data_IF_812888187346
#
_entry.id   IF_812888187346
#
_cell.length_a   1.000
_cell.length_b   1.000
_cell.length_c   1.000
_cell.angle_alpha   90.00
_cell.angle_beta   90.00
_cell.angle_gamma   90.00
#
_symmetry.space_group_name_H-M   'P 1'
#
loop_
_entity.id
_entity.type
_entity.pdbx_description
1 polymer ?
#
# COMPACT_ATOMS: atom_id res chain seq x y z
N UNK A 1 -15.32 16.66 5.15
CA UNK A 1 -13.96 16.47 4.58
C UNK A 1 -13.48 15.72 3.94
N UNK A 2 -12.89 15.23 3.08
CA UNK A 2 -12.16 14.01 3.11
C UNK A 2 -10.95 13.58 3.85
N UNK A 3 -11.00 12.35 4.57
CA UNK A 3 -9.56 12.24 5.70
C UNK A 3 -8.84 11.28 4.86
N UNK A 4 -7.56 11.34 5.20
CA UNK A 4 -6.59 10.95 4.88
C UNK A 4 -5.85 10.54 6.02
N UNK A 5 -5.81 9.26 6.95
CA UNK A 5 -5.09 8.48 7.68
C UNK A 5 -3.92 8.64 7.43
N UNK A 6 -2.77 9.06 8.32
CA UNK A 6 -1.63 8.84 7.90
C UNK A 6 -1.12 7.60 8.66
N UNK A 7 -0.12 6.71 7.87
CA UNK A 7 0.31 5.81 8.36
C UNK A 7 0.85 5.94 9.63
N UNK A 8 1.58 4.79 10.20
CA UNK A 8 2.27 4.53 11.52
C UNK A 8 3.59 3.43 10.59
N UNK A 9 4.69 2.98 10.87
CA UNK A 9 5.48 2.33 10.11
C UNK A 9 5.68 2.39 8.65
N UNK A 10 6.10 1.02 8.24
CA UNK A 10 5.95 1.24 6.87
C UNK A 10 5.10 -0.02 6.39
N UNK A 11 3.95 0.74 6.18
CA UNK A 11 2.11 0.15 6.23
C UNK A 11 1.75 0.79 5.15
N UNK A 12 2.14 1.49 4.25
CA UNK A 12 1.39 1.61 2.85
C UNK A 12 0.69 1.51 2.71
N UNK A 13 0.64 0.22 2.21
CA UNK A 13 -0.02 -0.84 0.90
C UNK A 13 -1.71 -1.16 2.13
N UNK A 14 -1.73 -1.14 3.45
CA UNK A 14 -2.53 -1.18 4.61
C UNK A 14 -3.01 -0.24 4.29
N UNK A 15 -2.90 0.92 4.71
CA UNK A 15 -2.86 2.19 5.21
C UNK A 15 -4.08 2.76 3.50
N UNK A 16 -3.25 2.62 2.45
CA UNK A 16 -3.96 2.91 1.52
C UNK A 16 -5.46 1.70 1.22
N UNK A 17 -5.29 1.18 1.19
CA UNK A 17 -6.82 0.01 1.25
C UNK A 17 -7.56 0.82 2.65
N UNK A 18 -7.54 0.83 3.80
CA UNK A 18 -8.03 1.44 4.82
C UNK A 18 -8.49 2.76 4.20
N UNK A 19 -7.81 3.86 3.83
CA UNK A 19 -8.37 4.70 3.58
C UNK A 19 -9.80 4.41 1.86
N UNK A 20 -9.31 3.87 1.43
CA UNK A 20 -10.07 3.46 0.14
C UNK A 20 -11.52 2.86 0.91
N UNK A 21 -10.87 2.12 1.55
CA UNK A 21 -12.50 0.89 1.85
C UNK A 21 -13.41 2.35 3.34
N UNK A 22 -12.82 2.85 3.40
CA UNK A 22 -13.57 3.98 4.45
C UNK A 22 -14.06 5.46 3.41
N UNK A 23 -13.45 5.67 2.04
CA UNK A 23 -14.00 6.35 1.48
C UNK A 23 -15.13 5.46 0.57
N UNK A 24 -15.02 4.37 -0.28
CA UNK A 24 -16.08 3.75 -1.07
C UNK A 24 -17.44 3.74 0.20
N UNK A 25 -17.17 3.37 1.00
CA UNK A 25 -18.40 3.07 2.70
C UNK A 25 -18.94 4.61 3.18
N UNK A 26 -17.88 5.83 2.62
CA UNK A 26 -18.79 6.95 3.28
C UNK A 26 -18.59 7.10 4.67
N UNK A 27 -17.56 6.21 5.07
CA UNK A 27 -17.89 6.47 6.75
C UNK A 27 -16.82 7.61 6.83
N UNK A 28 -17.17 8.67 7.46
CA UNK A 28 -16.82 10.02 7.91
C UNK A 28 -16.23 9.31 9.56
N UNK A 29 -15.35 10.39 10.00
CA UNK A 29 -14.73 10.02 11.16
C UNK A 29 -13.86 8.91 11.83
N UNK A 30 -13.50 8.61 11.16
CA UNK A 30 -12.24 7.68 11.32
C UNK A 30 -10.90 7.97 12.34
N UNK A 31 -11.17 8.02 13.28
CA UNK A 31 -9.95 8.15 14.08
C UNK A 31 -8.44 7.69 13.38
N UNK A 32 -7.46 7.98 13.84
CA UNK A 32 -6.06 7.74 13.69
C UNK A 32 -5.94 6.18 14.62
N UNK A 33 -6.62 6.52 15.93
CA UNK A 33 -6.39 5.13 16.96
C UNK A 33 -6.85 4.10 16.03
N UNK A 34 -8.36 4.18 15.70
CA UNK A 34 -9.42 3.08 15.30
C UNK A 34 -8.42 2.72 14.02
N UNK A 35 -7.89 3.00 13.41
CA UNK A 35 -7.17 2.87 12.02
C UNK A 35 -5.96 1.87 12.85
N UNK A 36 -5.06 2.41 13.43
CA UNK A 36 -4.17 1.73 13.77
C UNK A 36 -4.33 0.02 14.51
N UNK A 37 -5.48 0.54 15.24
CA UNK A 37 -5.74 -0.75 16.32
C UNK A 37 -6.16 -2.02 14.88
N UNK A 38 -7.01 -1.61 14.26
CA UNK A 38 -6.91 -2.67 12.35
C UNK A 38 -5.62 -2.80 12.09
N UNK A 39 -5.15 -2.00 11.81
CA UNK A 39 -3.59 -2.35 10.75
C UNK A 39 -2.54 -3.12 11.95
N UNK A 40 -2.49 -3.02 13.44
CA UNK A 40 -2.42 -3.79 14.00
C UNK A 40 -2.54 -5.11 14.12
N UNK A 41 -3.79 -5.20 14.23
CA UNK A 41 -4.46 -6.45 14.37
C UNK A 41 -4.51 -7.17 12.37
N UNK A 42 -3.93 -6.75 11.66
CA UNK A 42 -3.70 -7.35 10.62
C UNK A 42 -2.36 -7.70 10.23
N UNK A 43 -1.81 -6.71 10.84
CA UNK A 43 0.13 -7.03 10.38
C UNK A 43 0.00 -8.17 11.77
N UNK A 44 -0.16 -8.19 12.73
CA UNK A 44 -0.07 -9.39 13.66
C UNK A 44 -0.65 -10.93 13.10
N UNK A 45 -1.72 -10.83 12.42
CA UNK A 45 -2.77 -12.13 12.19
C UNK A 45 -1.98 -12.90 10.79
N UNK A 46 -1.55 -11.58 10.16
CA UNK A 46 -0.50 -11.67 8.88
C UNK A 46 0.75 -11.91 8.22
N UNK A 47 1.66 -11.17 9.92
CA UNK A 47 3.39 -11.74 10.22
C UNK A 47 3.74 -13.02 9.19
N UNK A 48 5.12 -12.86 8.54
CA UNK A 48 5.80 -13.89 8.47
C UNK A 48 5.81 -14.89 9.67
N UNK A 49 5.86 -15.53 9.97
CA UNK A 49 6.29 -16.45 11.38
C UNK A 49 6.95 -17.61 10.52
N UNK A 50 7.97 -18.25 11.85
CA UNK A 50 9.23 -19.19 11.61
C UNK A 50 8.95 -20.89 11.16
N UNK A 51 7.23 -20.89 11.33
CA UNK A 51 6.58 -21.86 10.43
C UNK A 51 6.81 -21.97 8.84
N UNK A 52 7.73 -22.88 8.18
CA UNK A 52 7.88 -23.44 6.95
C UNK A 52 7.37 -22.59 5.83
N UNK A 53 6.08 -22.52 5.87
CA UNK A 53 4.93 -21.99 4.92
C UNK A 53 4.68 -20.69 4.85
N UNK A 54 5.66 -19.91 3.82
CA UNK A 54 4.93 -18.63 3.90
C UNK A 54 3.30 -18.36 3.41
N UNK A 55 2.17 -18.72 4.16
CA UNK A 55 1.10 -18.68 3.60
C UNK A 55 0.67 -17.78 2.68
N UNK A 56 0.37 -17.63 1.56
CA UNK A 56 -0.17 -17.15 0.41
C UNK A 56 -0.84 -15.75 1.19
N UNK A 57 -0.47 -14.48 0.87
CA UNK A 57 -1.11 -13.13 1.17
C UNK A 57 -0.71 -12.86 2.79
N UNK A 58 0.75 -13.63 3.06
CA UNK A 58 1.70 -12.83 4.79
C UNK A 58 2.00 -11.87 4.17
N UNK A 59 2.71 -11.30 4.82
CA UNK A 59 3.41 -9.50 4.70
C UNK A 59 4.64 -9.94 5.31
N UNK A 60 5.98 -9.14 5.67
CA UNK A 60 6.59 -9.19 6.32
C UNK A 60 6.82 -7.71 7.56
N UNK A 61 5.99 -6.89 6.95
CA UNK A 61 6.10 -5.39 7.59
C UNK A 61 4.92 -4.61 7.37
N UNK A 62 3.80 -4.86 6.03
CA UNK A 62 3.15 -4.77 5.72
C UNK A 62 3.14 -3.92 4.85
N UNK A 63 4.35 -3.82 4.02
CA UNK A 63 4.47 -2.63 2.57
C UNK A 63 5.54 -3.98 1.84
N UNK A 64 5.42 -3.72 0.81
CA UNK A 64 6.64 -4.01 -0.41
C UNK A 64 5.68 -5.09 -0.50
N UNK A 65 4.82 -5.42 -1.09
CA UNK A 65 3.94 -6.57 -1.69
C UNK A 65 4.47 -6.50 -3.03
N UNK A 66 4.53 -7.80 -3.69
CA UNK A 66 4.10 -8.29 -5.29
C UNK A 66 2.91 -7.88 -5.38
N UNK A 67 2.29 -7.90 -6.54
CA UNK A 67 0.65 -7.52 -6.90
C UNK A 67 0.14 -8.71 -6.26
N UNK A 68 0.38 -10.23 -6.60
CA UNK A 68 0.05 -11.03 -6.47
C UNK A 68 -0.43 -11.84 -4.87
N UNK A 69 0.78 -11.41 -3.89
CA UNK A 69 1.04 -11.14 -2.61
C UNK A 69 0.02 -9.99 -2.31
N UNK A 70 -0.21 -9.02 -2.73
CA UNK A 70 -0.74 -8.15 -2.36
C UNK A 70 -2.47 -8.66 -2.55
N UNK A 71 -2.63 -8.37 -3.49
CA UNK A 71 -4.45 -9.28 -3.66
C UNK A 71 -5.02 -10.30 -2.68
N UNK A 72 -3.76 -11.12 -2.50
CA UNK A 72 -4.13 -11.94 -1.57
C UNK A 72 -4.30 -12.27 -0.36
N UNK A 73 -3.26 -10.90 -0.06
CA UNK A 73 -3.20 -10.14 1.44
C UNK A 73 -4.57 -9.58 1.64
N UNK A 74 -5.06 -8.77 0.76
CA UNK A 74 -6.08 -7.59 0.78
C UNK A 74 -7.63 -8.93 0.83
N UNK A 75 -7.73 -10.04 -0.27
CA UNK A 75 -8.63 -11.03 0.09
C UNK A 75 -8.88 -11.86 1.12
N UNK A 76 -7.67 -11.54 2.32
CA UNK A 76 -8.04 -12.69 3.81
C UNK A 76 -8.60 -11.13 4.61
N UNK A 77 -8.08 -9.46 4.31
CA UNK A 77 -8.65 -9.02 5.21
C UNK A 77 -9.97 -7.92 4.96
N UNK A 78 -10.60 -8.36 3.34
CA UNK A 78 -11.93 -7.17 3.61
C UNK A 78 -12.75 -7.46 4.07
N UNK A 79 -13.29 -9.10 4.61
CA UNK A 79 -14.26 -9.32 5.89
C UNK A 79 -14.24 -8.81 6.74
N UNK A 80 -13.09 -7.97 7.29
CA UNK A 80 -13.17 -7.85 8.58
C UNK A 80 -13.56 -6.14 8.79
N UNK A 81 -13.93 -5.59 7.58
CA UNK A 81 -14.51 -4.25 7.65
C UNK A 81 -15.97 -4.62 8.32
N UNK A 82 -16.28 -4.17 8.82
CA UNK A 82 -17.79 -3.81 9.80
C UNK A 82 -18.70 -3.09 8.91
N UNK A 83 -19.17 -3.35 7.88
CA UNK A 83 -19.54 -3.03 6.30
C UNK A 83 -20.74 -4.17 6.64
N UNK A 84 -21.72 -4.09 7.23
CA UNK A 84 -22.91 -5.68 7.14
C UNK A 84 -23.41 -5.07 5.62
N UNK A 85 -23.72 -6.53 4.95
CA UNK A 85 -23.95 -6.99 3.61
C UNK A 85 -23.49 -6.21 2.47
N UNK A 86 -22.09 -5.49 2.60
CA UNK A 86 -21.45 -5.24 1.28
C UNK A 86 -19.94 -6.29 1.02
N UNK A 87 -20.12 -6.86 0.35
CA UNK A 87 -18.89 -7.98 -0.09
C UNK A 87 -18.02 -6.99 -1.34
N UNK A 88 -16.51 -7.34 -1.94
CA UNK A 88 -16.02 -6.34 -2.48
C UNK A 88 -15.24 -7.67 -3.44
N UNK A 89 -14.71 -6.96 -4.73
CA UNK A 89 -14.32 -7.86 -5.57
C UNK A 89 -13.13 -6.85 -5.69
N UNK A 90 -11.87 -7.75 -5.89
CA UNK A 90 -11.11 -6.97 -6.29
C UNK A 90 -10.26 -7.83 -7.13
N UNK A 91 -9.81 -6.60 -8.39
CA UNK A 91 -9.15 -7.30 -9.51
C UNK A 91 -8.31 -6.77 -10.15
N UNK A 92 -6.98 -6.90 -10.65
CA UNK A 92 -6.06 -6.17 -11.67
C UNK A 92 -6.68 -6.32 -12.33
N UNK A 93 -6.19 -4.69 -13.19
CA UNK A 93 -6.52 -4.43 -14.11
C UNK A 93 -5.37 -3.47 -14.92
N UNK A 94 -5.09 -3.23 -15.90
CA UNK A 94 -4.16 -2.59 -16.61
C UNK A 94 -4.56 -1.02 -16.44
N UNK A 95 -3.40 -0.11 -16.37
CA UNK A 95 -3.27 1.83 -15.92
C UNK A 95 -4.22 2.21 -16.94
N UNK A 96 -4.52 1.60 -18.13
CA UNK A 96 -5.25 2.38 -18.82
C UNK A 96 -6.97 2.21 -18.98
N UNK A 97 -7.24 1.20 -17.69
CA UNK A 97 -8.79 1.50 -17.75
C UNK A 97 -8.96 2.44 -16.92
N UNK A 98 -7.90 3.13 -16.42
CA UNK A 98 -8.43 4.77 -15.64
C UNK A 98 -8.55 5.48 -16.64
N UNK A 99 -8.74 4.96 -17.90
CA UNK A 99 -8.70 5.96 -18.88
C UNK A 99 -10.68 6.19 -19.67
N UNK A 100 -11.25 4.93 -18.98
CA UNK A 100 -12.32 4.61 -18.75
C UNK A 100 -13.42 5.35 -18.45
N UNK A 101 -14.39 6.51 -18.67
CA UNK A 101 -15.25 6.97 -18.63
C UNK A 101 -16.26 6.05 -17.42
N UNK A 102 -16.30 5.03 -17.61
CA UNK A 102 -17.56 4.33 -16.65
C UNK A 102 -16.73 4.22 -15.41
N UNK A 103 -15.45 3.73 -15.55
CA UNK A 103 -14.37 3.59 -14.40
C UNK A 103 -14.11 5.08 -13.51
N UNK A 104 -14.42 5.92 -13.96
CA UNK A 104 -14.03 7.43 -13.78
C UNK A 104 -15.53 7.68 -12.60
N UNK A 105 -16.66 7.64 -13.59
CA UNK A 105 -17.97 7.22 -12.75
C UNK A 105 -18.39 6.49 -11.67
N UNK A 106 -17.93 4.98 -11.32
CA UNK A 106 -17.90 4.51 -10.72
C UNK A 106 -16.94 4.73 -9.59
N UNK A 107 -15.88 5.29 -9.65
CA UNK A 107 -15.31 5.94 -8.91
C UNK A 107 -16.12 7.17 -7.93
N UNK A 108 -16.33 7.98 -8.72
CA UNK A 108 -17.44 8.71 -8.72
C UNK A 108 -18.52 8.94 -7.30
N UNK A 109 -18.86 7.74 -7.79
CA UNK A 109 -20.14 6.97 -7.55
C UNK A 109 -19.86 6.33 -6.31
N UNK A 110 -18.59 6.20 -5.92
CA UNK A 110 -17.98 6.05 -4.85
C UNK A 110 -18.35 3.59 -4.83
N UNK A 111 -18.61 3.36 -5.68
CA UNK A 111 -18.36 2.00 -6.08
C UNK A 111 -17.75 1.33 -6.02
N UNK A 112 -16.27 2.07 -6.75
CA UNK A 112 -14.79 1.25 -6.74
C UNK A 112 -13.99 2.28 -5.85
N UNK A 113 -12.65 2.22 -5.42
CA UNK A 113 -11.72 2.67 -5.37
C UNK A 113 -10.66 1.96 -5.77
N UNK A 114 -9.36 2.48 -6.34
CA UNK A 114 -8.19 1.69 -7.06
C UNK A 114 -6.87 2.29 -5.93
N UNK A 115 -6.46 1.18 -5.73
CA UNK A 115 -5.21 0.91 -5.25
C UNK A 115 -4.01 1.04 -6.52
N UNK A 116 -3.06 1.89 -6.24
CA UNK A 116 -2.39 1.96 -7.17
C UNK A 116 -0.76 1.80 -6.79
N UNK A 117 0.21 1.47 -6.95
CA UNK A 117 1.64 1.34 -6.72
C UNK A 117 2.42 2.31 -7.69
N UNK A 118 3.18 3.25 -7.00
CA UNK A 118 4.16 4.15 -7.66
C UNK A 118 5.57 4.28 -6.92
N UNK A 119 6.07 4.72 -8.03
CA UNK A 119 7.18 4.37 -7.43
C UNK A 119 7.75 5.76 -6.33
N UNK A 120 8.23 5.60 -4.92
CA UNK A 120 8.57 6.29 -4.25
C UNK A 120 9.37 7.76 -4.74
N UNK A 121 9.13 8.99 -4.12
CA UNK A 121 10.37 10.43 -4.68
C UNK A 121 11.77 9.55 -4.23
N UNK A 122 12.48 9.49 -4.72
CA UNK A 122 13.84 9.09 -4.65
C UNK A 122 14.23 10.60 -3.67
N UNK A 123 14.45 10.65 -2.66
CA UNK A 123 14.99 11.99 -2.20
C UNK A 123 16.02 12.34 -2.55
N UNK A 124 15.98 13.46 -3.57
CA UNK A 124 17.32 14.31 -3.69
C UNK A 124 18.47 14.73 -2.76
N UNK A 125 18.08 14.43 -1.41
CA UNK A 125 18.73 14.48 -0.40
C UNK A 125 20.11 14.11 0.04
N UNK A 126 20.01 13.17 -0.62
CA UNK A 126 20.71 12.17 -0.34
C UNK A 126 21.61 11.16 -1.63
N UNK A 127 22.50 12.28 -2.21
CA UNK A 127 23.10 11.33 -3.60
C UNK A 127 23.64 10.08 -3.45
N UNK A 128 24.19 9.77 -2.24
CA UNK A 128 24.95 8.58 -2.03
C UNK A 128 23.78 7.10 -2.10
N UNK A 129 22.79 7.42 -1.48
CA UNK A 129 21.59 6.25 -1.51
C UNK A 129 21.45 6.33 -2.78
N UNK A 130 20.92 7.41 -3.31
CA UNK A 130 20.61 7.50 -5.09
C UNK A 130 20.96 6.54 -5.65
N UNK A 131 22.53 7.05 -5.69
CA UNK A 131 23.40 6.37 -6.81
C UNK A 131 24.02 4.87 -6.26
N UNK A 132 23.67 4.34 -4.79
CA UNK A 132 23.44 2.96 -4.56
C UNK A 132 22.13 2.01 -4.84
N UNK A 133 21.03 2.68 -4.84
CA UNK A 133 19.73 2.20 -5.48
C UNK A 133 19.60 1.96 -6.66
N UNK A 134 19.98 3.36 -7.47
CA UNK A 134 20.20 3.23 -9.34
C UNK A 134 21.06 2.11 -9.38
N UNK A 135 21.91 2.23 -8.71
CA UNK A 135 23.68 1.25 -9.61
C UNK A 135 23.06 -0.28 -9.83
N UNK A 136 21.88 -0.24 -8.76
CA UNK A 136 21.57 -1.68 -8.40
C UNK A 136 20.07 -2.54 -9.14
N UNK A 137 19.75 -1.34 -9.72
CA UNK A 137 18.06 -1.32 -10.29
C UNK A 137 17.02 -1.51 -8.96
N UNK A 138 17.25 -0.83 -7.91
CA UNK A 138 16.33 -1.30 -6.84
C UNK A 138 15.53 0.22 -6.64
N UNK A 139 14.44 0.12 -6.45
CA UNK A 139 12.96 0.68 -5.87
C UNK A 139 12.22 0.68 -4.80
N UNK A 140 11.74 1.15 -4.00
CA UNK A 140 10.42 1.37 -3.33
C UNK A 140 9.96 1.68 -3.79
N UNK A 141 8.46 0.95 -4.35
CA UNK A 141 7.04 1.19 -4.29
C UNK A 141 6.31 1.60 -2.97
N UNK A 142 5.56 2.76 -3.47
CA UNK A 142 4.22 3.24 -2.35
C UNK A 142 3.04 3.17 -2.69
N UNK A 143 2.19 2.32 -1.90
CA UNK A 143 0.67 2.05 -2.22
C UNK A 143 -0.33 3.33 -2.38
N UNK A 144 -0.53 3.92 -2.92
CA UNK A 144 -1.57 5.18 -2.62
C UNK A 144 -3.28 4.15 -3.22
N UNK A 145 -4.55 5.27 -2.43
CA UNK A 145 -5.78 4.90 -2.87
C UNK A 145 -6.12 6.05 -4.18
N UNK A 146 -6.60 5.65 -5.49
CA UNK A 146 -7.25 6.73 -5.85
C UNK A 146 -9.03 6.72 -5.05
N UNK A 147 -9.49 7.56 -5.01
CA UNK A 147 -11.07 7.09 -4.33
C UNK A 147 -11.79 8.29 -4.86
N UNK A 148 -11.67 9.14 -5.30
CA UNK A 148 -12.44 10.35 -6.44
C UNK A 148 -11.97 10.32 -7.60
N UNK A 149 -12.39 11.50 -8.07
CA UNK A 149 -12.14 11.90 -9.48
C UNK A 149 -12.57 14.12 -9.70
N UNK A 150 -11.75 14.57 -9.78
CA UNK A 150 -12.40 15.87 -10.22
C UNK A 150 -12.66 15.99 -11.70
N UNK A 151 -13.80 16.44 -12.00
CA UNK A 151 -13.95 16.72 -13.26
C UNK A 151 -13.43 18.08 -13.65
N UNK A 152 -13.20 18.97 -12.97
CA UNK A 152 -13.02 20.59 -13.81
C UNK A 152 -11.30 20.73 -13.37
N UNK A 153 -10.27 19.84 -12.99
CA UNK A 153 -9.14 19.67 -12.80
C UNK A 153 -8.36 18.63 -13.77
N UNK A 154 -9.57 17.46 -14.37
CA UNK A 154 -9.30 16.48 -14.84
C UNK A 154 -7.87 15.54 -13.72
N UNK A 155 -8.10 15.18 -12.79
CA UNK A 155 -7.48 14.67 -11.82
C UNK A 155 -8.12 14.03 -11.01
N UNK A 156 -7.37 12.36 -10.41
CA UNK A 156 -7.92 11.14 -9.58
C UNK A 156 -7.29 12.35 -7.89
N UNK A 157 -8.36 12.10 -7.01
CA UNK A 157 -8.28 12.31 -5.91
C UNK A 157 -7.30 11.16 -5.18
N UNK A 158 -5.86 11.84 -4.26
CA UNK A 158 -5.49 10.97 -3.84
C UNK A 158 -5.19 10.83 -2.22
N UNK A 159 -5.43 9.79 -1.28
CA UNK A 159 -4.75 10.02 -0.08
C UNK A 159 -3.59 9.32 0.44
N UNK A 160 -2.29 9.82 0.46
CA UNK A 160 -1.25 9.94 0.25
C UNK A 160 -0.70 9.62 2.05
N UNK A 161 -1.31 8.25 2.77
CA UNK A 161 -0.90 8.19 4.01
C UNK A 161 0.34 8.25 4.59
N UNK A 162 1.56 8.27 3.56
CA UNK A 162 2.82 8.74 4.09
C UNK A 162 2.84 10.15 4.42
N UNK A 163 2.35 10.49 3.60
CA UNK A 163 2.40 12.28 3.99
C UNK A 163 0.93 12.40 4.95
N UNK A 164 0.10 12.13 5.52
CA UNK A 164 -1.40 12.38 5.48
C UNK A 164 -2.17 13.45 4.83
N UNK A 165 -2.07 13.39 3.36
CA UNK A 165 -2.59 14.98 2.70
C UNK A 165 -2.95 14.01 1.70
N UNK A 166 -4.17 14.76 0.95
CA UNK A 166 -5.07 14.27 0.18
C UNK A 166 -4.43 14.97 -1.16
N UNK A 167 -3.94 14.76 -2.26
CA UNK A 167 -3.93 15.73 -3.39
C UNK A 167 -4.55 15.20 -4.85
N UNK A 168 -4.70 16.11 -5.92
CA UNK A 168 -5.17 15.43 -7.40
C UNK A 168 -4.02 15.47 -8.26
N UNK A 169 -3.79 14.58 -8.50
CA UNK A 169 -3.38 13.90 -10.20
C UNK A 169 -3.64 13.63 -11.36
N UNK A 170 -2.90 14.32 -12.39
CA UNK A 170 -3.86 13.40 -13.35
C UNK A 170 -3.11 12.16 -13.89
N UNK A 171 -3.76 11.72 -14.53
CA UNK A 171 -3.38 10.14 -14.60
C UNK A 171 -2.07 10.23 -15.87
N UNK A 172 -1.87 10.96 -16.36
CA UNK A 172 -0.48 11.35 -17.36
C UNK A 172 0.66 10.68 -16.15
N UNK A 173 0.21 11.81 -15.28
CA UNK A 173 1.17 11.81 -13.79
C UNK A 173 1.73 10.25 -13.17
N UNK A 174 0.09 10.14 -12.78
CA UNK A 174 0.28 8.69 -12.03
C UNK A 174 0.78 7.89 -12.79
N UNK A 175 0.63 7.24 -13.94
CA UNK A 175 1.34 6.36 -15.27
C UNK A 175 2.89 6.40 -15.35
N UNK A 176 3.22 7.87 -15.51
CA UNK A 176 4.55 8.23 -15.18
C UNK A 176 5.43 7.81 -13.88
N UNK A 177 4.85 7.94 -13.11
CA UNK A 177 4.97 7.91 -11.79
C UNK A 177 5.51 5.76 -11.51
N UNK A 178 3.93 5.44 -11.67
CA UNK A 178 4.29 3.88 -12.09
C UNK A 178 5.37 3.15 -13.29
N UNK A 179 5.36 3.91 -14.45
CA UNK A 179 6.52 3.09 -15.43
C UNK A 179 7.70 3.50 -14.95
N UNK A 180 7.71 4.39 -13.49
CA UNK A 180 9.50 4.24 -13.12
C UNK A 180 9.48 3.03 -12.21
N UNK A 181 8.35 2.21 -12.50
CA UNK A 181 8.58 0.87 -11.74
C UNK A 181 9.05 -0.40 -12.56
N UNK A 182 8.93 -0.11 -14.05
CA UNK A 182 9.26 -0.71 -15.01
C UNK A 182 10.48 -1.31 -14.71
N UNK A 183 11.13 -2.58 -14.88
CA UNK A 183 12.12 -3.27 -14.65
C UNK A 183 13.11 -3.28 -13.41
N UNK A 184 11.93 -2.38 -12.16
CA UNK A 184 12.95 -2.15 -11.15
C UNK A 184 12.53 -3.71 -9.87
N UNK A 185 13.26 -3.82 -9.06
CA UNK A 185 13.33 -4.49 -8.15
C UNK A 185 13.51 -4.37 -6.54
N UNK A 186 12.71 -4.72 -5.61
CA UNK A 186 13.11 -4.22 -4.13
C UNK A 186 14.07 -5.27 -3.03
N UNK A 187 14.89 -5.06 -2.88
CA UNK A 187 15.64 -5.82 -2.15
C UNK A 187 15.50 -5.46 -0.75
N UNK A 188 15.24 -6.88 -0.05
CA UNK A 188 15.16 -6.95 1.71
C UNK A 188 16.96 -7.07 1.78
N UNK A 189 17.80 -7.70 1.30
CA UNK A 189 19.44 -6.88 2.15
C UNK A 189 19.88 -5.58 2.10
N UNK A 190 18.97 -4.90 1.71
CA UNK A 190 19.48 -3.33 1.34
C UNK A 190 18.16 -2.32 1.69
N UNK A 191 17.51 -3.39 2.12
CA UNK A 191 16.55 -2.53 3.37
C UNK A 191 16.52 -2.21 4.70
N UNK A 192 17.05 -1.07 5.02
CA UNK A 192 17.10 -0.66 6.60
C UNK A 192 16.12 0.66 6.61
N UNK A 193 15.65 0.35 7.76
CA UNK A 193 14.50 1.55 8.55
C UNK A 193 15.15 2.35 9.16
N UNK A 194 15.27 3.72 9.09
CA UNK A 194 16.09 4.44 10.08
C UNK A 194 15.50 4.01 11.78
N UNK A 195 16.40 4.10 12.54
CA UNK A 195 15.78 4.00 13.95
C UNK A 195 15.04 5.19 14.47
N UNK A 196 13.56 5.43 14.41
CA UNK A 196 13.46 6.95 15.10
C UNK A 196 14.17 7.21 15.90
N UNK A 197 14.43 8.41 16.03
CA UNK A 197 14.96 9.43 17.43
C UNK A 197 13.97 8.81 18.54
N UNK A 198 14.27 8.53 19.66
CA UNK A 198 13.64 8.17 21.08
C UNK A 198 12.19 8.77 21.05
N UNK A 199 10.71 8.40 21.05
CA UNK A 199 9.98 8.52 21.08
C UNK A 199 9.21 8.05 22.07
N UNK A 200 9.40 8.52 23.33
CA UNK A 200 8.58 8.02 24.99
C UNK A 200 7.54 6.97 24.44
N UNK A 201 6.61 6.97 23.67
CA UNK A 201 5.40 6.52 23.46
C UNK A 201 5.76 5.42 22.51
N UNK A 202 5.55 4.10 23.20
CA UNK A 202 5.57 2.83 22.42
C UNK A 202 4.61 2.91 21.27
N UNK A 203 4.72 1.89 20.42
CA UNK A 203 3.72 1.98 19.06
C UNK A 203 3.32 0.28 18.86
N UNK A 204 2.48 -0.14 19.21
CA UNK A 204 2.70 -1.65 18.71
C UNK A 204 2.62 -1.84 17.10
N UNK A 205 2.05 -1.14 16.32
CA UNK A 205 2.75 -1.77 14.68
C UNK A 205 4.20 -1.15 14.58
N UNK A 206 4.83 -0.45 15.13
CA UNK A 206 6.37 -0.23 15.24
C UNK A 206 7.21 -1.35 15.76
N UNK A 207 6.64 -1.44 17.07
CA UNK A 207 7.45 -2.11 17.79
C UNK A 207 7.23 -3.93 16.88
N UNK A 208 6.02 -4.40 16.71
CA UNK A 208 6.01 -5.39 15.83
C UNK A 208 6.84 -5.14 14.33
N UNK A 209 6.90 -4.43 13.35
CA UNK A 209 7.69 -4.11 12.70
C UNK A 209 9.01 -3.96 12.77
N UNK A 210 9.73 -3.68 14.31
CA UNK A 210 11.26 -4.04 14.44
C UNK A 210 11.38 -5.03 15.24
N UNK A 211 10.52 -6.01 14.96
CA UNK A 211 10.30 -7.41 15.91
C UNK A 211 10.72 -8.02 14.52
N UNK A 212 10.23 -8.05 13.53
CA UNK A 212 10.22 -8.50 12.38
C UNK A 212 11.48 -8.25 11.77
N UNK A 213 11.89 -7.13 11.35
CA UNK A 213 13.14 -6.46 11.01
C UNK A 213 14.48 -6.82 11.48
N UNK A 214 14.21 -7.10 13.34
CA UNK A 214 15.31 -7.72 13.67
C UNK A 214 15.75 -9.26 13.50
N UNK A 215 14.51 -9.94 13.06
CA UNK A 215 14.88 -11.25 12.15
C UNK A 215 14.73 -11.49 10.95
N UNK A 216 14.82 -10.73 10.10
CA UNK A 216 15.22 -10.11 8.81
C UNK A 216 16.06 -11.15 8.25
N UNK A 217 17.40 -11.06 8.88
CA UNK A 217 18.64 -11.86 8.59
C UNK A 217 18.35 -13.28 8.63
N UNK A 218 17.70 -13.79 9.40
CA UNK A 218 17.43 -15.22 9.76
C UNK A 218 16.24 -15.78 8.70
N UNK A 219 15.93 -14.74 8.89
CA UNK A 219 14.34 -15.49 7.59
C UNK A 219 15.31 -15.47 6.28
N UNK A 220 15.91 -14.33 5.67
CA UNK A 220 16.18 -14.75 4.28
C UNK A 220 17.24 -15.79 4.29
N UNK A 221 18.17 -16.09 5.91
CA UNK A 221 19.24 -17.30 5.89
C UNK A 221 18.47 -18.42 5.43
N UNK A 222 16.87 -18.63 6.44
CA UNK A 222 16.38 -19.84 6.34
C UNK A 222 15.46 -20.14 5.02
N UNK A 223 15.39 -19.20 4.01
CA UNK A 223 14.53 -18.91 2.72
C UNK A 223 13.18 -18.69 3.12
N UNK A 224 12.27 -18.59 3.83
CA UNK A 224 11.65 -18.17 4.55
C UNK A 224 11.04 -16.79 4.23
N UNK A 225 11.98 -15.64 4.02
CA UNK A 225 12.05 -14.28 2.95
C UNK A 225 12.81 -14.12 1.54
N UNK A 226 11.66 -14.03 0.49
CA UNK A 226 12.25 -14.19 -0.69
C UNK A 226 13.33 -13.02 -0.48
N UNK A 227 14.19 -12.82 -1.04
CA UNK A 227 15.48 -11.87 -1.34
C UNK A 227 15.15 -10.57 -1.77
N UNK A 228 14.37 -10.68 -2.77
CA UNK A 228 13.78 -9.65 -3.90
C UNK A 228 12.35 -9.65 -4.34
N UNK A 229 12.16 -8.50 -4.76
CA UNK A 229 10.39 -8.61 -4.83
C UNK A 229 10.43 -7.42 -5.99
N UNK A 230 10.18 -8.35 -7.67
CA UNK A 230 9.86 -7.56 -8.54
C UNK A 230 8.62 -6.64 -8.73
N UNK A 231 9.22 -5.74 -9.53
CA UNK A 231 7.84 -4.31 -8.76
C UNK A 231 6.70 -5.02 -10.48
N UNK A 232 5.49 -4.94 -10.16
CA UNK A 232 4.57 -4.62 -11.25
C UNK A 232 4.71 -3.35 -11.60
N UNK A 233 4.51 -3.25 -13.28
CA UNK A 233 4.22 -1.80 -13.74
C UNK A 233 2.98 -1.93 -14.95
N UNK A 234 2.26 -0.79 -15.12
CA UNK A 234 1.37 -1.33 -16.18
C UNK A 234 0.19 -1.62 -15.43
N UNK A 235 0.20 -2.22 -14.10
CA UNK A 235 -0.99 -2.69 -13.43
C UNK A 235 -1.86 -1.77 -12.03
N UNK A 236 -2.70 -2.27 -12.08
CA UNK A 236 -3.40 -1.30 -10.95
C UNK A 236 -4.49 -2.44 -9.99
N UNK A 237 -4.73 -2.64 -8.80
CA UNK A 237 -6.03 -2.77 -8.39
C UNK A 237 -6.87 -2.53 -8.45
N UNK A 238 -8.46 -2.76 -8.64
CA UNK A 238 -9.25 -1.83 -8.09
C UNK A 238 -10.65 -2.67 -7.36
N UNK A 239 -11.23 -2.32 -6.51
CA UNK A 239 -11.61 -2.63 -4.87
C UNK A 239 -13.22 -2.47 -5.74
N UNK A 240 -14.01 -3.13 -5.72
CA UNK A 240 -15.48 -3.02 -6.42
C UNK A 240 -16.16 -3.55 -5.28
N UNK A 241 -17.63 -2.45 -5.02
CA UNK A 241 -19.03 -3.14 -4.40
C UNK A 241 -19.31 -4.16 -4.92
N UNK A 242 -19.33 -5.36 -4.55
CA UNK A 242 -21.15 -5.89 -4.83
C UNK A 242 -22.21 -5.85 -4.35
N UNK A 243 -23.00 -5.04 -5.11
CA UNK A 243 -24.29 -5.36 -4.26
C UNK A 243 -24.75 -6.38 -4.69
N UNK A 244 -25.49 -6.79 -3.34
CA UNK A 244 -26.40 -8.20 -3.58
C UNK A 244 -28.19 -8.19 -3.77
#
# INVERSE_FOLDING_TARGET
MAQCIKQTGPTCGIYAFINGMYHINQKKDVSKEQADKMVYSFLEANIVKDDSNIKTGTTFVGEFFDFESYISFLNKIKNTFIYKNIDYDIKIKDVNYLDDISVIEDIQKQNCFVLFSIATPISWWNPIKLYRFLKKGSMISHWIPLYGYDNKENKFIVANSSSGKIKGFSLKTLAKKNKRLKSTTFYWKYYKRSKKRFTFKKNPIEDLVQAQLKSKKDFLDKGILIPKINHTSGKIVIVKKIEK
#
